data_IF_209011078754
#
_entry.id   IF_209011078754
#
_cell.length_a   1.000
_cell.length_b   1.000
_cell.length_c   1.000
_cell.angle_alpha   90.00
_cell.angle_beta   90.00
_cell.angle_gamma   90.00
#
_symmetry.space_group_name_H-M   'P 1'
#
loop_
_entity.id
_entity.type
_entity.pdbx_description
1 polymer ?
#
# COMPACT_ATOMS: atom_id res chain seq x y z
N UNK A 1 44.28 -27.88 9.83
CA UNK A 1 43.14 -26.28 9.21
C UNK A 1 42.03 -26.88 10.30
N UNK A 2 41.50 -26.27 11.00
CA UNK A 2 40.47 -26.44 12.08
C UNK A 2 38.95 -26.29 10.98
N UNK A 3 38.05 -26.79 11.22
CA UNK A 3 36.32 -26.48 10.83
C UNK A 3 36.19 -25.58 10.93
N UNK A 4 34.77 -24.90 10.77
CA UNK A 4 34.27 -24.01 11.17
C UNK A 4 32.76 -24.13 12.15
N UNK A 5 32.53 -23.17 12.21
CA UNK A 5 31.37 -23.22 13.26
C UNK A 5 29.83 -24.04 12.71
N UNK A 6 29.75 -23.52 10.82
CA UNK A 6 28.94 -23.93 10.50
C UNK A 6 28.86 -25.35 10.31
N UNK A 7 29.94 -25.57 9.47
CA UNK A 7 30.50 -27.40 9.73
C UNK A 7 30.04 -28.32 10.48
N UNK A 8 30.41 -27.76 11.84
CA UNK A 8 30.85 -28.40 12.75
C UNK A 8 28.75 -28.20 13.19
N UNK A 9 27.85 -27.45 13.56
CA UNK A 9 26.44 -27.33 13.25
C UNK A 9 25.82 -28.58 12.27
N UNK A 10 26.08 -28.38 11.30
CA UNK A 10 25.44 -29.39 10.18
C UNK A 10 26.21 -30.74 10.69
N UNK A 11 27.38 -31.00 10.94
CA UNK A 11 27.69 -32.75 11.50
C UNK A 11 26.73 -32.54 12.73
N UNK A 12 26.65 -31.47 13.42
CA UNK A 12 25.19 -32.30 14.38
C UNK A 12 24.45 -32.36 14.11
N UNK A 13 23.36 -31.84 13.17
CA UNK A 13 22.33 -32.09 12.68
C UNK A 13 21.93 -32.64 11.80
N UNK A 14 23.24 -33.83 11.53
CA UNK A 14 23.40 -34.71 10.51
C UNK A 14 23.14 -34.83 8.76
N UNK A 15 23.25 -33.29 8.31
CA UNK A 15 22.89 -31.92 6.71
C UNK A 15 25.04 -32.82 6.06
N UNK A 16 25.19 -33.32 6.69
CA UNK A 16 26.69 -33.84 6.06
C UNK A 16 26.75 -35.10 5.22
N UNK A 17 27.46 -34.94 3.81
CA UNK A 17 27.95 -36.39 3.40
C UNK A 17 28.76 -37.41 4.32
N UNK A 18 28.18 -38.60 4.01
CA UNK A 18 29.08 -39.38 4.70
C UNK A 18 30.70 -39.48 4.40
N UNK A 19 31.05 -38.90 3.31
CA UNK A 19 32.98 -38.63 3.46
C UNK A 19 33.19 -37.46 4.07
N UNK A 20 32.60 -36.73 4.49
CA UNK A 20 32.83 -35.52 5.40
C UNK A 20 32.15 -35.61 6.62
N UNK A 21 31.76 -36.56 6.99
CA UNK A 21 31.39 -36.82 8.67
C UNK A 21 32.71 -38.12 8.67
N UNK A 22 33.05 -38.81 8.24
CA UNK A 22 34.29 -39.45 8.36
C UNK A 22 35.77 -38.58 8.75
N UNK A 23 35.72 -37.72 7.50
CA UNK A 23 36.43 -36.84 7.77
C UNK A 23 36.25 -35.84 9.38
N UNK A 24 35.60 -35.43 9.47
CA UNK A 24 35.54 -34.08 10.05
C UNK A 24 35.21 -35.49 11.53
N UNK A 25 34.98 -36.81 12.08
CA UNK A 25 34.92 -37.48 12.81
C UNK A 25 37.02 -37.69 13.39
N UNK A 26 37.37 -38.46 12.10
CA UNK A 26 38.74 -38.45 12.41
C UNK A 26 39.72 -37.19 12.73
N UNK A 27 39.20 -35.71 12.78
CA UNK A 27 39.85 -34.83 13.19
C UNK A 27 39.39 -34.03 14.38
N UNK A 28 38.11 -34.76 15.25
CA UNK A 28 38.01 -34.46 16.27
C UNK A 28 38.20 -35.68 17.66
N UNK A 29 38.95 -36.52 16.76
CA UNK A 29 39.99 -37.57 17.50
C UNK A 29 41.49 -36.51 18.37
N UNK A 30 41.89 -35.96 17.25
CA UNK A 30 42.93 -35.11 17.23
C UNK A 30 42.93 -33.64 17.54
N UNK A 31 42.01 -32.87 17.27
CA UNK A 31 41.69 -31.78 17.54
C UNK A 31 41.34 -31.09 18.52
N UNK A 32 42.10 -30.50 20.04
CA UNK A 32 41.06 -30.18 20.88
C UNK A 32 40.17 -28.99 20.77
N UNK A 33 40.67 -28.17 19.86
CA UNK A 33 40.03 -27.15 19.57
C UNK A 33 38.66 -27.13 18.63
N UNK A 34 38.78 -27.88 18.33
CA UNK A 34 37.12 -28.52 17.38
C UNK A 34 36.27 -29.26 18.10
N UNK A 35 37.02 -30.43 18.84
CA UNK A 35 36.02 -30.77 20.13
C UNK A 35 35.60 -30.02 21.40
N UNK A 36 36.42 -29.21 21.84
CA UNK A 36 35.63 -28.51 22.59
C UNK A 36 34.24 -27.06 22.00
N UNK A 37 34.97 -26.47 20.91
CA UNK A 37 33.64 -25.86 20.19
C UNK A 37 32.19 -26.67 20.07
N UNK A 38 32.49 -28.09 19.30
CA UNK A 38 31.25 -29.40 19.34
C UNK A 38 30.70 -29.40 20.47
N UNK A 39 31.44 -29.19 21.41
CA UNK A 39 30.75 -29.75 22.67
C UNK A 39 30.16 -28.09 23.09
N UNK A 40 30.49 -26.97 23.31
CA UNK A 40 29.44 -26.42 23.33
C UNK A 40 28.43 -25.95 22.11
N UNK A 41 28.44 -26.32 21.52
CA UNK A 41 27.15 -26.59 20.81
C UNK A 41 26.37 -27.56 20.90
N UNK A 42 26.64 -28.39 20.84
CA UNK A 42 25.70 -30.01 21.72
C UNK A 42 24.86 -29.01 23.44
N UNK A 43 25.65 -28.84 23.78
CA UNK A 43 25.34 -28.16 25.47
C UNK A 43 24.07 -26.55 24.78
N UNK A 44 24.29 -26.01 23.79
CA UNK A 44 23.74 -25.05 23.52
C UNK A 44 22.19 -25.87 22.86
N UNK A 45 22.22 -26.97 21.85
CA UNK A 45 21.09 -27.78 21.67
C UNK A 45 20.45 -28.53 22.70
N UNK A 46 21.00 -28.79 24.12
CA UNK A 46 20.30 -29.20 24.80
C UNK A 46 19.55 -28.46 26.00
N UNK A 47 19.73 -26.85 25.91
CA UNK A 47 19.88 -25.83 26.61
C UNK A 47 18.20 -25.65 25.88
N UNK A 48 18.28 -26.00 24.53
CA UNK A 48 17.06 -25.25 23.60
C UNK A 48 16.06 -26.75 23.74
N UNK A 49 16.37 -27.45 23.42
CA UNK A 49 15.64 -28.64 23.68
C UNK A 49 14.80 -29.18 24.82
N UNK A 50 15.41 -28.18 26.21
CA UNK A 50 15.24 -28.84 27.47
C UNK A 50 14.03 -27.29 27.69
N UNK A 51 14.36 -26.21 27.20
CA UNK A 51 13.83 -24.72 27.17
C UNK A 51 12.46 -24.92 26.35
N UNK A 52 12.19 -25.64 25.26
CA UNK A 52 11.53 -25.87 23.86
C UNK A 52 10.61 -27.01 24.41
N UNK A 53 10.78 -27.85 25.14
CA UNK A 53 9.65 -28.87 25.76
C UNK A 53 9.09 -28.41 26.20
N UNK A 54 7.42 -27.57 25.90
CA UNK A 54 6.27 -27.87 25.66
C UNK A 54 5.87 -29.17 25.95
N UNK A 55 4.89 -28.96 27.10
CA UNK A 55 4.09 -30.30 27.27
C UNK A 55 3.80 -31.13 26.37
N UNK A 56 3.38 -32.16 25.47
CA UNK A 56 3.05 -32.51 24.57
C UNK A 56 1.65 -32.29 24.27
N UNK A 57 1.41 -31.07 23.50
CA UNK A 57 -0.26 -30.69 23.32
C UNK A 57 -0.12 -31.71 21.72
N UNK A 58 -1.55 -32.51 22.29
CA UNK A 58 -2.06 -33.01 21.49
C UNK A 58 -2.57 -32.51 20.39
N UNK A 59 -2.39 -32.17 19.53
CA UNK A 59 -2.62 -31.32 17.95
C UNK A 59 -3.95 -31.59 17.42
N UNK A 60 -4.80 -33.04 17.45
CA UNK A 60 -5.75 -33.91 17.97
C UNK A 60 -6.80 -33.06 18.33
N UNK A 61 -6.40 -33.23 19.78
CA UNK A 61 -7.04 -32.73 21.06
C UNK A 61 -7.14 -31.33 20.52
N UNK A 62 -6.36 -30.32 20.39
CA UNK A 62 -6.18 -29.11 20.40
C UNK A 62 -7.66 -28.45 19.87
N UNK A 63 -7.08 -29.15 18.33
CA UNK A 63 -7.64 -29.15 17.22
C UNK A 63 -9.20 -29.24 17.09
N UNK A 64 -9.13 -30.98 17.80
CA UNK A 64 -10.97 -30.98 18.06
C UNK A 64 -12.05 -29.93 18.96
N UNK A 65 -11.11 -29.40 20.04
CA UNK A 65 -11.51 -28.33 20.88
C UNK A 65 -12.00 -27.06 20.23
N UNK A 66 -10.92 -26.63 19.22
CA UNK A 66 -11.26 -25.62 18.86
C UNK A 66 -12.48 -25.49 17.93
N UNK A 67 -12.30 -26.45 17.21
CA UNK A 67 -13.83 -26.78 15.95
C UNK A 67 -14.77 -26.86 16.58
N UNK A 68 -14.95 -27.57 17.95
CA UNK A 68 -16.05 -27.87 18.38
C UNK A 68 -16.19 -26.49 19.04
N UNK A 69 -15.22 -25.41 19.39
CA UNK A 69 -15.69 -24.12 19.72
C UNK A 69 -16.25 -23.52 18.65
N UNK A 70 -16.03 -23.53 17.83
CA UNK A 70 -16.02 -22.90 16.33
C UNK A 70 -17.30 -23.45 15.52
N UNK A 71 -18.16 -24.84 16.03
CA UNK A 71 -19.39 -25.11 15.54
C UNK A 71 -20.09 -25.52 16.18
N UNK A 72 -20.44 -24.80 17.59
CA UNK A 72 -21.50 -24.87 18.22
C UNK A 72 -22.32 -23.59 18.46
N UNK A 73 -22.94 -23.06 18.22
CA UNK A 73 -24.99 -23.55 17.63
C UNK A 73 -25.40 -22.85 16.46
N UNK A 74 -25.71 -23.63 15.45
CA UNK A 74 -27.14 -23.27 15.08
C UNK A 74 -28.09 -24.53 14.72
N UNK A 75 -28.34 -25.04 15.50
CA UNK A 75 -29.25 -26.16 15.18
C UNK A 75 -30.74 -25.65 14.94
N UNK A 76 -31.34 -25.41 14.15
CA UNK A 76 -32.60 -25.16 14.06
C UNK A 76 -33.73 -24.91 13.04
N UNK A 77 -33.06 -24.05 11.87
CA UNK A 77 -33.17 -23.50 11.00
C UNK A 77 -32.76 -24.43 9.16
N UNK A 78 -31.47 -24.64 8.95
CA UNK A 78 -31.32 -25.58 8.07
C UNK A 78 -32.23 -26.87 7.22
N UNK A 79 -32.62 -27.65 8.62
CA UNK A 79 -33.32 -28.60 8.29
C UNK A 79 -34.39 -28.56 8.01
N UNK A 80 -35.21 -27.12 8.15
CA UNK A 80 -36.30 -26.96 8.00
C UNK A 80 -36.62 -26.59 6.58
N UNK A 81 -34.98 -25.84 6.14
CA UNK A 81 -35.18 -25.19 5.01
C UNK A 81 -34.97 -26.59 3.85
N UNK A 82 -34.36 -27.54 4.10
CA UNK A 82 -34.18 -28.51 3.55
C UNK A 82 -35.59 -29.41 2.98
N UNK A 83 -36.54 -29.79 3.77
CA UNK A 83 -37.90 -29.93 4.07
C UNK A 83 -38.89 -29.58 3.66
N UNK A 84 -38.74 -27.85 3.34
CA UNK A 84 -39.91 -27.18 2.68
C UNK A 84 -39.37 -26.33 1.80
N UNK A 85 -38.58 -26.47 1.24
CA UNK A 85 -37.35 -25.17 -0.08
C UNK A 85 -38.19 -25.10 -1.25
N UNK A 86 -39.71 -25.47 -1.49
CA UNK A 86 -40.42 -25.07 -2.50
C UNK A 86 -41.26 -23.97 -2.07
N UNK A 87 -41.90 -23.95 -0.67
CA UNK A 87 -42.55 -23.07 -0.08
C UNK A 87 -42.28 -21.74 0.66
N UNK A 88 -40.91 -22.40 0.59
CA UNK A 88 -39.84 -21.15 1.41
C UNK A 88 -39.32 -20.10 0.17
N UNK A 89 -39.36 -21.09 -1.22
CA UNK A 89 -39.21 -20.31 -2.43
C UNK A 89 -39.75 -19.11 -2.89
N UNK A 90 -41.71 -19.57 -2.44
CA UNK A 90 -42.87 -18.64 -3.17
C UNK A 90 -42.72 -17.85 -1.65
N UNK A 91 -42.67 -18.33 -0.34
CA UNK A 91 -42.43 -16.91 0.58
C UNK A 91 -41.60 -16.04 0.53
N UNK A 92 -40.48 -16.57 0.25
CA UNK A 92 -39.14 -15.36 -0.18
C UNK A 92 -39.43 -14.51 -1.19
N UNK A 93 -39.84 -15.17 -2.64
CA UNK A 93 -40.77 -14.13 -3.34
C UNK A 93 -41.71 -13.10 -3.15
N UNK A 94 -42.75 -13.98 -2.63
CA UNK A 94 -43.88 -13.13 -2.20
C UNK A 94 -43.11 -12.23 -1.37
N UNK A 95 -42.04 -12.35 -0.21
CA UNK A 95 -41.60 -11.04 0.41
C UNK A 95 -40.96 -10.29 -0.09
N UNK A 96 -40.39 -10.98 -0.61
CA UNK A 96 -39.35 -9.77 -1.70
C UNK A 96 -39.80 -9.05 -2.45
N UNK A 97 -40.99 -9.16 -2.99
CA UNK A 97 -42.27 -8.68 -3.83
C UNK A 97 -42.92 -7.84 -2.80
N UNK A 98 -43.42 -7.79 -1.73
CA UNK A 98 -43.98 -7.29 -0.82
C UNK A 98 -43.17 -6.64 -0.49
N UNK A 99 -41.88 -6.78 -0.23
CA UNK A 99 -40.76 -5.87 0.51
C UNK A 99 -40.14 -4.48 -0.48
N UNK A 100 -40.32 -5.21 -2.06
CA UNK A 100 -40.32 -4.26 -3.02
C UNK A 100 -41.22 -3.12 -3.28
N UNK A 101 -42.67 -3.69 -3.13
CA UNK A 101 -43.90 -2.68 -2.62
C UNK A 101 -43.60 -1.62 -1.90
N UNK A 102 -43.29 -2.45 -0.08
CA UNK A 102 -43.62 -1.47 0.86
C UNK A 102 -42.30 -0.18 1.50
N UNK A 103 -41.70 -0.97 0.83
CA UNK A 103 -40.12 0.04 0.68
C UNK A 103 -40.37 1.07 -0.57
N UNK A 104 -40.25 1.93 -0.53
CA UNK A 104 -39.96 3.09 -1.05
C UNK A 104 -38.87 2.54 -2.39
N UNK A 105 -38.79 2.45 -3.13
CA UNK A 105 -37.71 1.49 -3.87
C UNK A 105 -36.14 2.94 -3.58
N UNK A 106 -35.43 2.18 -2.88
CA UNK A 106 -34.08 2.32 -2.69
C UNK A 106 -33.34 3.11 -3.86
N UNK A 107 -33.64 3.03 -4.85
CA UNK A 107 -33.37 3.86 -6.29
C UNK A 107 -33.88 5.15 -6.50
N UNK A 108 -32.74 6.53 -5.85
CA UNK A 108 -32.32 7.28 -6.35
C UNK A 108 -31.79 8.04 -4.81
N UNK A 109 -30.43 7.78 -4.85
CA UNK A 109 -29.48 8.39 -4.81
C UNK A 109 -28.82 8.52 -6.06
N UNK A 110 -29.24 9.00 -7.03
CA UNK A 110 -28.55 9.25 -8.18
C UNK A 110 -28.07 11.30 -7.24
N UNK A 111 -26.94 11.06 -6.30
CA UNK A 111 -26.06 12.08 -6.46
C UNK A 111 -25.39 12.24 -7.80
N UNK A 112 -26.02 13.09 -8.64
CA UNK A 112 -25.07 13.96 -9.55
C UNK A 112 -23.75 14.01 -8.99
N UNK A 113 -22.87 13.08 -8.89
CA UNK A 113 -21.42 13.26 -8.23
C UNK A 113 -21.20 14.10 -9.54
N UNK A 114 -21.22 15.41 -9.60
CA UNK A 114 -19.89 16.67 -9.94
C UNK A 114 -18.87 15.85 -9.05
N UNK A 115 -17.76 15.34 -9.51
CA UNK A 115 -16.49 15.23 -8.86
C UNK A 115 -15.97 16.70 -8.49
N UNK A 116 -16.00 17.20 -7.11
CA UNK A 116 -15.74 18.14 -6.79
C UNK A 116 -13.86 18.77 -7.24
N UNK A 117 -13.48 17.68 -7.00
CA UNK A 117 -11.76 17.33 -7.56
C UNK A 117 -11.61 17.21 -8.31
N UNK A 118 -10.58 18.33 -9.44
CA UNK A 118 -10.36 18.42 -10.62
C UNK A 118 -8.59 18.42 -10.71
N UNK A 119 -8.45 17.08 -9.87
CA UNK A 119 -6.67 17.28 -9.38
C UNK A 119 -5.88 17.39 -10.98
N UNK A 120 -5.35 18.78 -11.11
CA UNK A 120 -4.44 18.64 -12.78
C UNK A 120 -3.03 19.27 -12.14
N UNK A 121 -2.84 19.61 -10.86
CA UNK A 121 -1.49 20.41 -10.58
C UNK A 121 -0.97 19.66 -9.30
N UNK A 122 0.82 19.69 -9.35
CA UNK A 122 1.08 18.88 -8.30
C UNK A 122 1.99 20.08 -7.05
N UNK A 123 1.63 19.87 -5.93
CA UNK A 123 2.40 20.60 -5.06
C UNK A 123 3.29 19.95 -3.65
N UNK A 124 4.93 19.97 -3.53
CA UNK A 124 5.53 18.84 -2.65
C UNK A 124 5.13 19.49 -1.32
N UNK A 125 5.00 18.82 -0.48
CA UNK A 125 4.46 19.22 1.31
C UNK A 125 5.47 18.28 1.98
N UNK A 126 6.44 19.06 2.30
CA UNK A 126 7.76 18.61 3.03
C UNK A 126 7.20 18.02 4.16
N UNK A 127 7.74 16.50 4.63
CA UNK A 127 7.44 15.69 5.38
C UNK A 127 9.06 15.30 6.94
N UNK A 128 9.46 15.45 7.24
CA UNK A 128 10.73 15.32 8.10
C UNK A 128 10.78 14.46 8.96
N UNK A 129 11.50 13.50 9.23
CA UNK A 129 11.82 12.44 10.42
C UNK A 129 11.42 13.34 11.38
N UNK A 130 11.86 14.00 11.78
CA UNK A 130 11.33 15.07 13.10
C UNK A 130 9.94 15.04 12.94
N UNK A 131 9.30 15.44 12.11
CA UNK A 131 7.77 15.76 12.15
C UNK A 131 7.11 14.49 12.54
N UNK A 132 7.31 13.41 11.97
CA UNK A 132 7.12 11.75 12.13
C UNK A 132 7.67 11.88 14.06
N UNK A 133 8.32 11.91 14.23
CA UNK A 133 8.92 11.77 15.63
C UNK A 133 7.99 12.71 16.32
N UNK A 134 7.64 14.08 16.58
CA UNK A 134 6.95 14.89 16.77
C UNK A 134 5.98 14.10 17.53
N UNK A 135 4.81 14.13 16.05
CA UNK A 135 3.44 13.47 16.55
C UNK A 135 3.36 12.37 17.02
N UNK A 136 4.42 11.31 17.02
CA UNK A 136 4.37 10.04 17.76
C UNK A 136 4.82 10.34 19.33
N UNK A 137 5.33 11.26 19.53
CA UNK A 137 6.02 12.02 20.75
C UNK A 137 4.48 12.48 21.38
N UNK A 138 3.74 13.36 20.52
CA UNK A 138 2.63 14.07 20.88
C UNK A 138 1.64 12.48 21.55
N UNK A 139 1.25 11.72 20.98
CA UNK A 139 0.28 10.25 20.93
C UNK A 139 1.13 9.64 22.29
N UNK A 140 2.16 9.49 22.68
CA UNK A 140 2.78 8.77 23.78
C UNK A 140 2.34 9.47 25.14
N UNK A 141 2.25 11.05 24.87
CA UNK A 141 2.33 12.00 25.86
C UNK A 141 1.28 12.05 26.46
N UNK A 142 -0.20 11.65 25.65
CA UNK A 142 -1.71 12.14 25.27
C UNK A 142 -1.79 10.51 26.45
N UNK A 143 -0.45 9.74 26.93
CA UNK A 143 -1.00 8.12 27.10
C UNK A 143 -1.56 7.15 26.06
N UNK A 144 -1.36 7.37 24.89
CA UNK A 144 -2.12 7.03 23.98
C UNK A 144 -1.03 5.83 23.21
N UNK A 145 -0.58 5.19 23.97
CA UNK A 145 -0.18 4.03 23.50
C UNK A 145 0.13 3.39 22.34
N UNK A 146 -1.22 3.12 22.04
CA UNK A 146 -1.70 1.66 21.35
C UNK A 146 -3.02 2.55 20.64
N UNK A 147 -2.85 3.10 19.14
CA UNK A 147 -3.98 3.47 18.52
C UNK A 147 -4.90 2.10 17.98
N UNK A 148 -5.72 1.78 18.36
CA UNK A 148 -6.57 1.10 17.52
C UNK A 148 -7.29 1.95 16.84
N UNK A 149 -7.38 1.88 14.90
CA UNK A 149 -7.85 1.96 13.95
C UNK A 149 -9.47 2.31 14.06
N UNK A 150 -10.00 1.47 14.47
CA UNK A 150 -10.89 0.53 13.82
C UNK A 150 -12.12 1.56 14.78
N UNK A 151 -11.67 2.41 15.99
CA UNK A 151 -12.64 2.54 16.57
C UNK A 151 -13.19 4.34 15.91
N UNK A 152 -12.07 4.48 15.26
CA UNK A 152 -12.03 5.80 14.40
C UNK A 152 -13.18 5.91 13.17
N UNK A 153 -13.44 4.73 12.75
CA UNK A 153 -14.23 4.58 11.36
C UNK A 153 -14.11 2.84 10.68
N UNK A 154 -14.83 2.48 9.42
CA UNK A 154 -14.70 1.28 8.83
C UNK A 154 -13.97 1.73 7.53
N UNK A 155 -12.59 1.14 6.56
CA UNK A 155 -12.67 1.14 5.63
C UNK A 155 -12.70 0.29 4.63
N UNK A 156 -13.06 0.12 3.78
CA UNK A 156 -13.91 -0.95 2.99
C UNK A 156 -12.96 -0.80 1.33
N UNK A 157 -12.48 -1.87 1.30
CA UNK A 157 -12.11 -1.53 -0.18
C UNK A 157 -13.16 -2.95 -0.86
N UNK A 158 -13.95 -2.29 -2.22
CA UNK A 158 -14.07 -2.32 -3.30
C UNK A 158 -13.39 -3.03 -4.66
N UNK A 159 -13.04 -4.12 -5.00
CA UNK A 159 -12.62 -4.49 -5.89
C UNK A 159 -11.45 -5.42 -6.21
N UNK A 160 -10.78 -5.77 -6.82
CA UNK A 160 -9.73 -6.99 -7.30
C UNK A 160 -8.17 -6.15 -7.33
N UNK A 161 -8.28 -5.63 -6.84
CA UNK A 161 -6.53 -4.68 -6.84
C UNK A 161 -5.46 -5.52 -6.12
N UNK A 162 -4.60 -5.70 -6.95
CA UNK A 162 -3.72 -6.41 -7.43
C UNK A 162 -3.65 -7.72 -8.21
N UNK A 163 -5.06 -7.81 -8.91
CA UNK A 163 -5.21 -9.29 -10.08
C UNK A 163 -4.65 -8.21 -11.16
N UNK A 164 -3.58 -8.38 -11.76
CA UNK A 164 -3.13 -8.09 -13.12
C UNK A 164 -3.08 -8.67 -14.15
N UNK A 165 -2.79 -7.84 -15.26
CA UNK A 165 -2.65 -8.83 -16.73
C UNK A 165 -2.09 -8.74 -17.23
N UNK A 166 -1.06 -9.30 -17.97
CA UNK A 166 -0.03 -8.79 -19.17
C UNK A 166 -0.12 -8.75 -20.20
N UNK A 167 -0.05 -7.85 -20.83
CA UNK A 167 -0.44 -7.35 -22.46
C UNK A 167 0.93 -7.01 -23.45
N UNK A 168 0.95 -7.72 -24.47
CA UNK A 168 2.28 -7.13 -25.06
C UNK A 168 1.94 -5.78 -25.42
N UNK A 169 3.17 -5.04 -25.66
CA UNK A 169 3.01 -3.44 -25.90
C UNK A 169 2.61 -3.26 -26.95
N UNK A 170 2.61 -3.83 -28.16
CA UNK A 170 2.12 -4.20 -29.69
C UNK A 170 0.91 -3.59 -29.91
N UNK A 171 0.02 -3.90 -28.45
CA UNK A 171 -1.55 -3.99 -28.45
C UNK A 171 -2.07 -3.14 -27.38
N UNK A 172 -1.50 -1.78 -27.66
CA UNK A 172 -1.92 -0.55 -27.21
C UNK A 172 -3.59 -0.01 -27.25
N UNK A 173 -4.02 -0.63 -28.29
CA UNK A 173 -5.55 -0.50 -28.18
C UNK A 173 -6.69 -1.41 -27.38
N UNK A 174 -5.82 -2.39 -27.05
CA UNK A 174 -6.05 -3.36 -26.02
C UNK A 174 -6.18 -3.08 -24.52
N UNK A 175 -5.35 -2.57 -24.47
CA UNK A 175 -4.50 -1.82 -22.86
C UNK A 175 -5.92 -0.74 -22.93
N UNK A 176 -6.03 0.29 -23.82
CA UNK A 176 -6.64 1.53 -23.76
C UNK A 176 -8.14 0.89 -23.20
N UNK A 177 -8.79 -0.21 -24.03
CA UNK A 177 -10.26 -0.61 -23.96
C UNK A 177 -9.86 -1.45 -22.71
N UNK A 178 -8.78 -1.88 -22.33
CA UNK A 178 -9.01 -2.46 -20.92
C UNK A 178 -8.84 -1.97 -19.67
N UNK A 179 -8.65 -0.48 -19.64
CA UNK A 179 -8.38 0.62 -18.59
C UNK A 179 -9.55 1.69 -18.79
N UNK A 180 -9.85 1.77 -19.68
CA UNK A 180 -11.23 2.58 -20.20
C UNK A 180 -10.62 4.30 -20.37
N UNK A 181 -9.40 4.06 -20.95
CA UNK A 181 -8.82 5.59 -21.56
C UNK A 181 -7.72 5.49 -22.04
N UNK A 182 -7.43 6.94 -22.76
CA UNK A 182 -6.44 7.11 -23.50
C UNK A 182 -5.45 7.76 -22.84
N UNK A 183 -3.74 6.75 -23.31
CA UNK A 183 -2.86 7.60 -22.73
C UNK A 183 -1.72 7.40 -23.57
N UNK A 184 -0.95 8.12 -22.93
CA UNK A 184 0.50 8.07 -24.33
C UNK A 184 1.30 6.75 -23.37
N UNK A 185 2.65 6.87 -24.07
CA UNK A 185 3.79 6.43 -23.70
C UNK A 185 5.15 6.58 -24.23
N UNK A 186 6.02 6.49 -23.47
CA UNK A 186 7.64 7.16 -24.31
C UNK A 186 7.65 6.32 -25.24
N UNK A 187 8.51 7.30 -26.04
CA UNK A 187 8.93 6.70 -27.28
C UNK A 187 10.55 6.23 -26.98
N UNK A 188 10.85 5.35 -28.07
CA UNK A 188 12.07 4.55 -27.86
C UNK A 188 13.37 5.74 -27.70
N UNK A 189 13.34 6.45 -26.38
CA UNK A 189 14.76 7.08 -26.29
C UNK A 189 15.87 6.10 -26.23
N UNK A 190 17.34 7.38 -26.93
CA UNK A 190 18.46 6.25 -27.09
C UNK A 190 19.25 5.62 -26.39
N UNK A 191 19.04 6.19 -25.01
CA UNK A 191 19.52 5.01 -24.10
C UNK A 191 17.92 3.60 -23.21
N UNK A 192 17.22 3.93 -23.60
CA UNK A 192 16.28 3.02 -23.00
C UNK A 192 15.39 2.35 -23.92
N UNK A 193 14.75 1.06 -23.42
CA UNK A 193 14.01 0.19 -24.56
C UNK A 193 12.98 -0.47 -23.34
N UNK A 194 11.66 -0.10 -23.26
CA UNK A 194 10.37 -0.33 -23.00
C UNK A 194 10.27 -1.99 -22.84
N UNK A 195 10.19 -2.81 -22.03
CA UNK A 195 9.74 -3.87 -22.34
C UNK A 195 8.65 -4.15 -22.27
N UNK A 196 8.66 -5.67 -23.73
CA UNK A 196 7.83 -5.83 -24.42
C UNK A 196 6.30 -6.39 -23.96
N UNK A 197 6.41 -6.08 -22.85
CA UNK A 197 4.90 -6.84 -21.84
C UNK A 197 4.51 -5.33 -21.02
N UNK A 198 3.58 -5.48 -21.06
CA UNK A 198 3.15 -4.20 -20.34
C UNK A 198 1.62 -4.75 -19.47
N UNK A 199 2.02 -4.43 -17.70
CA UNK A 199 1.11 -5.13 -16.54
C UNK A 199 -0.06 -3.69 -16.74
N UNK A 200 -1.66 -4.62 -16.53
CA UNK A 200 -2.47 -3.64 -16.55
C UNK A 200 -3.14 -4.34 -15.06
N UNK A 201 -3.74 -3.30 -13.94
CA UNK A 201 -4.58 -3.91 -13.17
C UNK A 201 -5.59 -2.77 -12.92
N UNK A 202 -6.65 -3.59 -12.11
CA UNK A 202 -8.02 -3.11 -12.14
C UNK A 202 -8.03 -2.46 -10.94
N UNK A 203 -9.08 -1.18 -11.23
CA UNK A 203 -9.10 -0.37 -9.93
C UNK A 203 -9.62 -1.28 -9.13
N UNK A 204 -10.36 0.00 -8.07
CA UNK A 204 -10.41 -0.13 -6.51
C UNK A 204 -11.56 0.89 -6.21
N UNK A 205 -12.56 0.60 -5.86
CA UNK A 205 -13.23 1.94 -4.78
C UNK A 205 -12.86 1.55 -2.92
N UNK A 206 -12.43 2.75 -2.28
CA UNK A 206 -12.08 2.91 -1.05
C UNK A 206 -12.92 3.80 -0.46
N UNK A 207 -13.73 2.79 0.50
CA UNK A 207 -15.16 3.41 0.84
C UNK A 207 -14.91 3.76 2.55
N UNK A 208 -15.23 5.06 2.70
CA UNK A 208 -14.52 5.41 4.15
C UNK A 208 -15.59 5.95 5.01
N UNK A 209 -16.18 5.17 6.45
CA UNK A 209 -17.32 5.97 7.11
C UNK A 209 -16.55 6.14 8.37
N UNK A 210 -16.67 7.62 9.00
CA UNK A 210 -15.34 8.10 10.21
C UNK A 210 -16.72 8.04 11.37
N UNK A 211 -15.97 7.52 12.44
CA UNK A 211 -17.03 7.54 13.67
C UNK A 211 -16.51 9.20 14.27
N UNK A 212 -17.15 10.23 13.82
CA UNK A 212 -16.70 11.82 14.12
C UNK A 212 -16.77 12.08 15.57
N UNK A 213 -18.04 11.36 16.11
CA UNK A 213 -17.93 11.62 17.92
C UNK A 213 -16.31 11.09 18.53
N UNK A 214 -16.07 9.90 17.69
CA UNK A 214 -14.22 9.43 18.27
C UNK A 214 -13.22 10.37 18.16
N UNK A 215 -13.64 10.92 17.02
CA UNK A 215 -12.40 11.52 16.17
C UNK A 215 -12.33 13.33 16.88
N UNK A 216 -13.51 13.80 17.12
CA UNK A 216 -13.40 14.79 17.84
C UNK A 216 -12.96 15.16 18.94
N UNK A 217 -13.44 14.05 19.95
CA UNK A 217 -13.37 13.38 21.47
C UNK A 217 -11.62 13.64 21.34
N UNK A 218 -10.71 12.68 20.26
CA UNK A 218 -9.43 12.55 20.06
C UNK A 218 -9.01 14.14 19.90
N UNK A 219 -9.42 14.92 18.72
CA UNK A 219 -9.05 16.56 18.40
C UNK A 219 -9.16 17.40 20.01
N UNK A 220 -10.32 16.67 20.52
CA UNK A 220 -10.24 18.08 22.24
C UNK A 220 -9.36 17.01 23.43
N UNK A 221 -8.69 15.81 22.99
CA UNK A 221 -7.85 15.23 23.95
C UNK A 221 -6.40 16.17 23.71
N UNK A 222 -6.02 16.50 22.72
CA UNK A 222 -5.41 17.41 22.28
C UNK A 222 -5.12 18.46 22.09
N UNK A 223 -6.10 19.00 22.85
CA UNK A 223 -6.40 20.48 22.85
C UNK A 223 -6.72 21.32 21.52
N UNK A 224 -7.76 20.57 20.52
CA UNK A 224 -8.22 21.28 19.06
C UNK A 224 -9.68 21.90 19.38
N UNK A 225 -10.11 22.69 19.19
CA UNK A 225 -11.70 22.96 19.10
C UNK A 225 -12.04 23.21 17.56
N UNK A 226 -11.09 22.97 16.30
CA UNK A 226 -11.81 22.50 14.96
C UNK A 226 -11.95 21.42 14.89
N UNK A 227 -13.53 20.68 15.00
CA UNK A 227 -13.85 19.70 14.79
C UNK A 227 -14.55 19.37 13.57
N UNK A 228 -14.64 18.36 13.57
CA UNK A 228 -15.16 17.67 12.28
C UNK A 228 -16.87 17.49 11.97
N UNK A 229 -17.73 18.14 10.93
CA UNK A 229 -18.99 18.53 11.35
C UNK A 229 -19.69 17.09 11.47
N UNK A 230 -20.70 16.83 12.73
CA UNK A 230 -21.68 16.44 12.92
C UNK A 230 -22.31 15.35 12.30
N UNK A 231 -22.65 15.89 11.39
CA UNK A 231 -23.02 15.67 9.86
C UNK A 231 -22.63 14.28 8.65
N UNK A 232 -21.48 14.61 9.52
CA UNK A 232 -20.92 13.44 8.45
C UNK A 232 -20.66 12.12 9.25
N UNK A 233 -21.33 11.94 10.55
CA UNK A 233 -21.01 10.70 11.09
C UNK A 233 -21.60 9.51 10.70
N UNK A 234 -20.70 8.60 9.82
CA UNK A 234 -21.31 7.36 9.31
C UNK A 234 -21.45 7.39 8.09
N UNK A 235 -21.33 8.46 7.18
CA UNK A 235 -21.85 8.92 6.13
C UNK A 235 -20.21 8.66 5.18
N UNK A 236 -20.15 8.10 4.40
CA UNK A 236 -20.00 7.37 3.86
C UNK A 236 -18.93 8.33 1.45
N UNK A 237 -17.93 8.41 2.55
CA UNK A 237 -16.66 8.85 1.23
C UNK A 237 -16.34 7.45 0.39
N UNK A 238 -16.33 7.94 -0.82
CA UNK A 238 -15.66 7.32 -1.92
C UNK A 238 -14.38 7.92 -2.66
N UNK A 239 -13.48 7.10 -2.66
CA UNK A 239 -12.42 7.31 -3.68
C UNK A 239 -12.72 5.95 -4.26
N UNK A 240 -12.32 6.60 -5.92
CA UNK A 240 -12.34 5.93 -6.70
C UNK A 240 -11.57 6.21 -7.68
N UNK A 241 -10.21 4.61 -7.40
CA UNK A 241 -9.21 4.76 -8.19
C UNK A 241 -9.67 3.84 -9.24
N UNK A 242 -9.20 4.32 -10.34
CA UNK A 242 -9.55 3.44 -12.14
C UNK A 242 -8.48 2.14 -11.94
N UNK A 243 -8.64 1.86 -13.35
CA UNK A 243 -7.53 0.53 -13.27
C UNK A 243 -6.16 1.82 -14.08
N UNK A 244 -5.05 1.14 -14.24
CA UNK A 244 -4.15 0.90 -13.98
C UNK A 244 -3.14 0.55 -15.22
N UNK A 245 -2.08 1.24 -15.70
CA UNK A 245 -0.85 0.14 -16.41
C UNK A 245 0.74 0.83 -15.95
N UNK A 246 1.10 -0.26 -15.56
CA UNK A 246 2.28 -0.29 -15.29
C UNK A 246 3.68 -0.67 -16.61
N UNK A 247 4.34 0.43 -16.74
CA UNK A 247 5.54 -0.11 -17.58
C UNK A 247 6.88 0.02 -17.01
N UNK A 248 7.71 -0.99 -17.37
CA UNK A 248 9.03 -1.17 -17.47
C UNK A 248 10.05 -0.57 -18.57
N UNK A 249 11.23 -0.40 -17.98
CA UNK A 249 11.96 -0.24 -19.23
C UNK A 249 13.03 -0.75 -18.23
N UNK A 250 14.50 -0.67 -19.31
CA UNK A 250 15.64 -0.99 -19.30
C UNK A 250 16.80 -0.08 -19.79
N UNK A 251 17.70 -0.27 -19.27
CA UNK A 251 19.33 0.34 -20.60
C UNK A 251 18.94 -0.55 -22.03
N UNK A 252 19.16 -0.24 -22.98
CA UNK A 252 19.48 -1.01 -24.34
C UNK A 252 20.60 -1.80 -24.35
N UNK A 253 21.54 -1.34 -23.25
CA UNK A 253 23.12 -2.13 -23.46
C UNK A 253 23.28 -2.79 -22.51
N UNK A 254 22.45 -3.97 -21.87
CA UNK A 254 22.10 -4.65 -21.18
C UNK A 254 23.51 -4.92 -20.28
N UNK A 255 25.00 -5.13 -20.86
CA UNK A 255 26.21 -5.25 -20.65
C UNK A 255 26.73 -4.15 -19.68
N UNK A 256 26.45 -3.01 -19.65
CA UNK A 256 26.71 -2.07 -18.19
C UNK A 256 25.90 -2.23 -17.10
N UNK A 257 25.79 -3.52 -16.71
CA UNK A 257 24.87 -4.10 -16.02
C UNK A 257 25.39 -3.02 -14.05
N UNK A 258 26.26 -3.22 -14.15
CA UNK A 258 26.65 -2.35 -12.83
C UNK A 258 25.75 -0.96 -12.33
N UNK A 259 25.77 -0.26 -13.44
CA UNK A 259 24.79 0.53 -12.83
C UNK A 259 23.36 0.91 -13.37
N UNK A 260 22.23 -0.05 -13.28
CA UNK A 260 21.19 -0.71 -13.02
C UNK A 260 20.17 0.25 -13.32
N UNK A 261 20.74 0.58 -14.68
CA UNK A 261 19.77 2.12 -15.16
C UNK A 261 18.24 1.63 -15.31
N UNK A 262 17.43 2.10 -14.81
CA UNK A 262 16.16 1.62 -15.20
C UNK A 262 14.82 2.48 -14.76
N UNK A 263 13.78 2.33 -15.52
CA UNK A 263 12.67 3.50 -14.96
C UNK A 263 11.48 2.73 -14.85
N UNK A 264 10.40 2.74 -14.09
CA UNK A 264 9.00 2.47 -13.82
C UNK A 264 7.86 3.72 -14.45
N UNK A 265 6.94 3.21 -15.32
CA UNK A 265 5.89 4.34 -15.67
C UNK A 265 4.87 3.49 -14.67
N UNK A 266 4.13 4.51 -14.15
CA UNK A 266 2.60 4.10 -13.75
C UNK A 266 1.47 5.27 -14.29
N UNK A 267 0.61 5.23 -15.27
CA UNK A 267 -0.44 5.40 -15.90
C UNK A 267 -1.66 5.43 -15.11
N UNK A 268 -2.46 6.17 -14.58
CA UNK A 268 -3.63 5.76 -14.00
C UNK A 268 -4.71 7.53 -13.95
N UNK A 269 -5.93 7.23 -14.70
CA UNK A 269 -6.89 8.42 -14.58
C UNK A 269 -6.56 8.72 -13.10
N UNK A 270 -7.15 10.71 -13.31
CA UNK A 270 -7.20 11.15 -11.67
C UNK A 270 -8.30 10.42 -10.61
N UNK A 271 -7.95 10.11 -9.46
CA UNK A 271 -9.24 9.44 -8.62
C UNK A 271 -10.05 10.94 -8.47
N UNK A 272 -11.55 10.48 -9.00
CA UNK A 272 -12.51 10.53 -8.42
C UNK A 272 -12.77 10.40 -6.66
N UNK A 273 -13.16 11.70 -6.05
CA UNK A 273 -13.64 11.63 -4.74
C UNK A 273 -15.25 11.81 -5.12
N UNK A 274 -15.99 11.45 -4.16
CA UNK A 274 -17.23 11.22 -3.77
C UNK A 274 -17.45 11.61 -2.20
N UNK A 275 -18.08 12.44 -2.10
CA UNK A 275 -18.26 13.24 -0.89
C UNK A 275 -19.86 13.10 -0.85
N UNK A 276 -19.98 12.85 0.35
CA UNK A 276 -21.87 12.69 0.60
C UNK A 276 -22.45 13.64 0.62
N UNK A 277 -23.79 13.73 0.45
CA UNK A 277 -24.48 15.13 0.19
C UNK A 277 -25.03 15.78 1.86
N UNK A 278 -24.83 17.00 1.62
CA UNK A 278 -25.10 18.46 2.61
C UNK A 278 -23.89 18.20 3.44
N UNK A 279 -22.37 17.67 3.40
CA UNK A 279 -21.38 17.68 3.60
C UNK A 279 -20.60 18.97 3.23
N UNK A 280 -20.72 19.99 4.29
CA UNK A 280 -19.85 21.28 3.93
C UNK A 280 -17.85 21.39 3.95
N UNK A 281 -17.46 20.63 2.72
CA UNK A 281 -16.33 20.30 2.53
C UNK A 281 -15.19 21.12 2.57
N UNK A 282 -15.43 22.63 3.08
CA UNK A 282 -14.59 23.68 3.30
C UNK A 282 -14.38 23.37 5.03
N UNK A 283 -15.21 23.01 6.34
CA UNK A 283 -15.27 22.75 7.06
C UNK A 283 -14.81 21.60 7.85
N UNK A 284 -15.01 20.17 6.56
CA UNK A 284 -13.83 19.37 6.75
C UNK A 284 -12.63 19.41 6.80
N UNK A 285 -12.36 20.50 5.78
CA UNK A 285 -10.94 20.87 5.27
C UNK A 285 -10.25 21.69 6.55
N UNK A 286 -11.03 22.23 7.47
CA UNK A 286 -10.54 23.41 8.03
C UNK A 286 -10.53 22.48 9.37
N UNK A 287 -10.79 21.30 10.11
CA UNK A 287 -10.82 20.28 11.26
C UNK A 287 -9.81 19.67 10.64
N UNK A 288 -9.60 19.11 9.44
CA UNK A 288 -8.46 18.10 9.58
C UNK A 288 -7.04 18.68 9.18
N UNK A 289 -6.61 20.58 8.65
CA UNK A 289 -5.64 20.96 8.60
C UNK A 289 -5.56 21.17 9.83
N UNK A 290 -6.20 21.77 10.64
CA UNK A 290 -6.50 22.24 12.46
C UNK A 290 -5.88 20.92 13.21
N UNK A 291 -5.79 19.65 12.93
CA UNK A 291 -5.58 18.28 13.57
C UNK A 291 -4.98 18.58 14.38
N UNK A 292 -4.51 18.65 16.29
CA UNK A 292 -3.66 19.08 16.97
C UNK A 292 -2.31 18.15 16.75
N UNK A 293 -2.68 17.20 16.31
CA UNK A 293 -1.47 15.87 16.46
C UNK A 293 -0.75 16.70 15.05
N UNK A 294 -1.36 16.88 14.12
CA UNK A 294 -0.48 17.28 12.79
C UNK A 294 0.43 18.71 12.84
N UNK A 295 1.87 18.42 12.69
CA UNK A 295 3.19 19.64 12.94
C UNK A 295 2.77 21.27 12.69
N UNK A 296 2.63 21.95 12.53
CA UNK A 296 2.51 23.73 12.41
C UNK A 296 2.98 23.70 11.00
N UNK A 297 4.63 22.91 10.99
CA UNK A 297 5.07 23.45 9.70
C UNK A 297 4.15 22.71 8.46
N UNK A 298 3.65 21.51 8.23
CA UNK A 298 2.95 20.55 7.44
C UNK A 298 1.58 21.37 7.46
N UNK A 299 1.24 21.48 8.70
CA UNK A 299 -0.26 22.61 8.33
C UNK A 299 0.01 23.70 7.50
N UNK A 300 0.79 24.72 7.90
CA UNK A 300 0.83 25.74 6.73
C UNK A 300 1.30 25.70 5.37
N UNK A 301 2.25 24.52 5.44
CA UNK A 301 2.41 23.89 3.97
C UNK A 301 1.00 23.56 3.34
N UNK A 302 -0.12 22.63 3.60
CA UNK A 302 -1.29 22.38 3.03
C UNK A 302 -1.67 23.12 3.15
N UNK A 303 -1.75 24.47 4.34
CA UNK A 303 -3.09 25.81 4.69
C UNK A 303 -2.74 26.32 3.26
N UNK A 304 -1.33 26.41 2.74
CA UNK A 304 -1.05 27.39 1.83
C UNK A 304 -1.60 27.37 0.19
N UNK A 305 -1.76 26.32 0.33
CA UNK A 305 -2.22 25.61 -1.04
C UNK A 305 -4.21 26.02 -1.26
N UNK A 306 -4.36 27.24 -2.09
CA UNK A 306 -5.43 28.05 -1.80
C UNK A 306 -6.47 27.20 -2.95
N UNK A 307 -5.80 26.17 -4.49
CA UNK A 307 -6.55 25.96 -5.26
C UNK A 307 -6.47 24.25 -4.90
N UNK A 308 -6.84 23.75 -3.39
CA UNK A 308 -6.63 22.51 -3.07
C UNK A 308 -7.89 21.32 -4.23
N UNK A 309 -9.27 21.70 -4.56
CA UNK A 309 -9.65 21.26 -5.05
C UNK A 309 -9.08 20.87 -6.63
N UNK A 310 -8.28 21.38 -6.81
CA UNK A 310 -7.15 21.08 -8.09
C UNK A 310 -5.69 20.79 -8.08
N UNK A 311 -5.32 20.64 -6.56
CA UNK A 311 -4.06 20.59 -6.55
C UNK A 311 -3.74 19.38 -5.57
N UNK A 312 -3.01 18.32 -6.06
CA UNK A 312 -2.33 17.10 -5.41
C UNK A 312 -1.37 17.46 -4.74
N UNK A 313 -1.43 17.66 -2.88
CA UNK A 313 -0.45 17.65 -2.35
C UNK A 313 0.79 16.40 -2.59
N UNK A 314 1.57 16.38 -2.44
CA UNK A 314 2.54 15.61 -2.63
C UNK A 314 3.85 15.42 -1.92
N UNK A 315 3.50 14.31 -1.37
CA UNK A 315 4.68 14.53 0.00
C UNK A 315 6.32 14.22 -0.52
N UNK A 316 7.32 15.07 0.10
CA UNK A 316 8.82 14.82 -0.01
C UNK A 316 9.47 14.82 1.32
N UNK A 317 10.69 14.73 1.18
CA UNK A 317 11.55 14.60 2.53
C UNK A 317 11.92 16.49 1.81
N UNK A 318 12.53 16.91 2.96
CA UNK A 318 13.90 17.96 3.02
C UNK A 318 15.29 17.69 2.78
N UNK A 319 15.36 16.83 2.37
CA UNK A 319 16.65 15.91 1.61
C UNK A 319 16.22 15.83 0.29
N UNK A 320 15.06 16.38 -0.22
CA UNK A 320 14.16 15.83 -1.96
C UNK A 320 14.92 17.33 -2.46
N UNK A 321 15.79 17.23 -3.53
CA UNK A 321 15.82 17.66 -4.73
C UNK A 321 14.67 18.58 -5.58
N UNK A 322 13.88 19.46 -5.42
CA UNK A 322 12.23 19.71 -5.99
C UNK A 322 12.19 20.50 -7.05
N UNK A 323 11.71 20.17 -8.08
CA UNK A 323 11.19 20.75 -9.62
C UNK A 323 10.46 21.08 -9.67
N UNK A 324 9.46 22.09 -10.18
CA UNK A 324 8.23 22.29 -10.48
C UNK A 324 8.65 21.79 -12.34
N UNK A 325 8.29 21.35 -13.40
CA UNK A 325 8.26 21.27 -14.72
C UNK A 325 6.76 21.42 -15.72
N UNK A 326 6.88 21.97 -16.72
CA UNK A 326 6.11 21.68 -17.75
C UNK A 326 6.71 21.06 -19.09
N UNK A 327 5.80 20.00 -19.22
CA UNK A 327 6.32 18.86 -20.45
C UNK A 327 5.23 19.11 -21.16
N UNK A 328 5.33 18.95 -22.65
CA UNK A 328 4.23 18.72 -24.13
C UNK A 328 3.01 19.73 -22.95
N UNK A 329 3.49 20.89 -22.19
CA UNK A 329 2.02 21.97 -21.97
C UNK A 329 1.67 21.19 -20.93
N UNK A 330 1.89 19.95 -20.40
CA UNK A 330 1.34 19.42 -18.84
C UNK A 330 2.12 19.65 -17.88
N UNK A 331 1.65 20.17 -16.93
CA UNK A 331 2.23 20.64 -15.51
C UNK A 331 2.72 19.37 -14.54
N UNK A 332 3.75 19.38 -14.09
CA UNK A 332 4.27 18.51 -13.23
C UNK A 332 5.36 18.48 -12.42
N UNK A 333 5.28 17.63 -11.22
CA UNK A 333 6.71 17.84 -10.58
C UNK A 333 7.83 17.03 -11.03
N UNK A 334 9.19 17.11 -10.77
CA UNK A 334 10.18 16.37 -10.41
C UNK A 334 10.74 16.35 -9.10
N UNK A 335 11.24 15.26 -8.53
CA UNK A 335 11.79 14.99 -7.16
C UNK A 335 13.05 14.13 -7.27
N UNK A 336 13.77 14.59 -7.29
CA UNK A 336 15.16 13.74 -6.66
C UNK A 336 15.73 13.86 -5.75
N UNK A 337 16.98 13.10 -5.55
CA UNK A 337 17.83 12.36 -3.96
C UNK A 337 18.89 12.22 -4.81
N UNK A 338 20.32 12.59 -4.57
CA UNK A 338 21.19 11.91 -4.68
C UNK A 338 21.75 11.41 -3.27
N UNK A 339 22.20 10.04 -3.47
CA UNK A 339 23.16 9.19 -2.24
C UNK A 339 24.49 9.38 -2.28
N UNK A 340 25.32 9.83 -1.50
CA UNK A 340 26.49 9.48 -1.18
C UNK A 340 26.89 7.91 -0.27
N UNK A 341 26.57 6.90 -0.70
CA UNK A 341 26.84 5.82 -0.42
C UNK A 341 27.92 5.16 -0.38
N UNK A 342 28.61 4.59 -1.96
CA UNK A 342 29.12 3.87 -2.23
C UNK A 342 30.24 4.57 -3.33
N UNK A 343 31.39 4.55 -4.14
CA UNK A 343 31.77 4.75 -4.96
C UNK A 343 31.01 5.54 -6.31
N UNK A 344 29.62 4.86 -6.18
CA UNK A 344 28.88 4.91 -7.24
C UNK A 344 27.90 6.04 -6.83
N UNK A 345 27.93 7.43 -7.28
CA UNK A 345 26.33 8.40 -7.37
C UNK A 345 24.91 7.72 -7.86
N UNK A 346 24.15 7.22 -6.76
CA UNK A 346 22.76 6.73 -6.79
C UNK A 346 22.40 8.30 -6.98
N UNK A 347 21.48 7.94 -8.34
CA UNK A 347 20.25 9.05 -8.29
C UNK A 347 18.75 8.43 -8.26
N UNK A 348 18.12 9.04 -7.33
CA UNK A 348 16.46 8.68 -7.87
C UNK A 348 15.99 9.86 -7.95
N UNK A 349 14.77 9.55 -9.35
CA UNK A 349 14.20 10.46 -10.00
C UNK A 349 13.22 9.96 -9.98
N UNK A 350 12.32 10.87 -9.19
CA UNK A 350 10.70 10.60 -9.58
C UNK A 350 9.68 11.64 -10.07
N UNK A 351 8.91 11.58 -11.44
CA UNK A 351 8.37 12.67 -12.13
C UNK A 351 6.79 12.13 -11.87
N UNK A 352 6.49 13.32 -11.60
CA UNK A 352 4.27 13.34 -11.81
C UNK A 352 3.94 14.49 -12.82
N UNK A 353 3.36 13.79 -13.29
CA UNK A 353 2.61 14.58 -14.58
C UNK A 353 1.19 14.29 -14.55
N UNK A 354 0.14 15.51 -14.82
CA UNK A 354 -0.80 15.36 -15.39
C UNK A 354 -1.29 16.30 -16.56
N UNK A 355 -1.68 15.09 -17.63
CA UNK A 355 -1.78 15.38 -18.98
C UNK A 355 -3.37 15.07 -18.94
N UNK A 356 -4.51 15.72 -18.99
CA UNK A 356 -5.99 16.04 -19.29
C UNK A 356 -6.57 15.26 -18.01
N UNK A 357 -6.47 14.89 -16.87
CA UNK A 357 -7.24 14.16 -16.28
C UNK A 357 -6.29 12.78 -16.46
N UNK A 358 -5.06 12.64 -17.06
CA UNK A 358 -4.24 11.08 -17.23
C UNK A 358 -3.06 11.41 -16.18
N UNK A 359 -2.78 10.71 -15.26
CA UNK A 359 -1.57 11.24 -14.33
C UNK A 359 -0.48 10.26 -14.99
N UNK A 360 0.74 10.32 -14.68
CA UNK A 360 2.13 9.68 -15.27
C UNK A 360 3.15 9.49 -14.11
N UNK A 361 3.19 8.80 -13.04
CA UNK A 361 4.39 8.57 -12.16
C UNK A 361 5.33 7.85 -12.74
N UNK A 362 6.69 8.70 -13.02
CA UNK A 362 7.36 7.67 -13.38
C UNK A 362 8.37 7.90 -12.05
N UNK A 363 9.38 6.39 -12.00
CA UNK A 363 10.49 5.79 -10.84
C UNK A 363 11.19 5.70 -11.46
N UNK A 364 12.51 6.61 -11.43
CA UNK A 364 13.81 6.51 -12.31
C UNK A 364 14.71 5.74 -11.07
N UNK A 365 15.57 4.85 -11.76
CA UNK A 365 16.95 4.00 -10.79
C UNK A 365 18.18 4.95 -11.57
N UNK A 366 18.93 5.19 -10.94
CA UNK A 366 19.87 5.94 -11.81
C UNK A 366 19.78 6.35 -13.13
N UNK A 367 18.55 7.49 -12.96
CA UNK A 367 18.59 8.30 -14.03
C UNK A 367 18.49 9.72 -13.32
N UNK A 368 18.94 10.75 -14.18
CA UNK A 368 18.89 11.92 -13.64
C UNK A 368 17.86 12.80 -14.41
N UNK A 369 17.45 13.52 -13.47
CA UNK A 369 15.89 14.42 -13.61
C UNK A 369 16.07 15.30 -14.84
N UNK A 370 16.83 15.88 -15.67
CA UNK A 370 16.76 16.21 -17.00
C UNK A 370 16.75 15.09 -18.00
N UNK A 371 17.25 13.60 -17.59
CA UNK A 371 17.00 12.52 -18.72
C UNK A 371 15.74 12.03 -18.02
N UNK A 372 14.97 11.94 -17.02
CA UNK A 372 13.69 11.53 -16.75
C UNK A 372 12.50 12.75 -17.39
N UNK A 373 12.94 13.81 -17.52
CA UNK A 373 12.03 14.77 -18.41
C UNK A 373 12.14 14.80 -19.56
N UNK A 374 13.27 14.08 -20.19
CA UNK A 374 13.03 14.01 -21.92
C UNK A 374 12.17 12.01 -21.83
N UNK A 375 12.53 11.37 -21.12
CA UNK A 375 12.08 10.35 -21.37
C UNK A 375 10.10 10.42 -21.70
N UNK A 376 9.44 11.40 -20.34
CA UNK A 376 8.27 12.04 -20.55
C UNK A 376 8.24 13.15 -21.88
N UNK A 377 8.97 13.76 -22.31
CA UNK A 377 8.90 14.63 -23.46
C UNK A 377 8.95 13.62 -24.62
N UNK A 378 9.07 12.65 -24.79
CA UNK A 378 9.09 11.44 -25.97
C UNK A 378 7.68 11.00 -25.70
N UNK A 379 6.68 11.42 -24.48
CA UNK A 379 5.45 10.68 -24.98
C UNK A 379 4.11 10.54 -26.50
N UNK A 380 3.80 9.75 -26.73
CA UNK A 380 2.83 10.03 -27.35
C UNK A 380 1.96 9.20 -27.52
#
# INVERSE_FOLDING_TARGET
MCFDEGTLQSYLDGEIDESLKEQIKKHLDTCEKCSVKLNELKNLNSFLDKALKTSSIDLNEAWQNLSKKINKEERGVFNMFRKYKKYIAAAAAAAVITASIALPPVQKAEAEILSLFRLNNFKAVTITPDDLQDIKNKFYQAGNKEIDLKQYGDIKVIGDYGSSKEISKNNLDKIKSYVGYNFKIPQDVDNFKLRDNIYVEKGQTVEFKLNVDKINNLIKTFGGNKLLPENLNEKTFKIILGNSVHISSTDKNESDSQKNISYGLDIMKTPEIIVPDGVDIEKVRDAVINMPFIPDDIRNQIASIKDWKTTIPFPVSDTDDIKDVTINGSKGIVISKKFQGSDILEVYSNLALNDHGVIYLFSGNNISPDELIKIAESMR
#
